data_IF_435237523303
#
_entry.id   IF_435237523303
#
_cell.length_a   1.000
_cell.length_b   1.000
_cell.length_c   1.000
_cell.angle_alpha   90.00
_cell.angle_beta   90.00
_cell.angle_gamma   90.00
#
_symmetry.space_group_name_H-M   'P 1'
#
loop_
_entity.id
_entity.type
_entity.pdbx_description
1 polymer ?
#
# COMPACT_ATOMS: atom_id res chain seq x y z
N UNK A 1 12.72 25.92 -10.03
CA UNK A 1 12.96 24.39 -10.77
C UNK A 1 11.57 23.87 -11.62
N UNK A 2 12.34 23.69 -13.08
CA UNK A 2 10.99 22.83 -13.60
C UNK A 2 10.62 21.64 -12.99
N UNK A 3 9.38 21.99 -12.76
CA UNK A 3 8.58 20.96 -12.12
C UNK A 3 8.31 19.34 -12.94
N UNK A 4 8.36 18.56 -13.20
CA UNK A 4 7.82 16.98 -14.08
C UNK A 4 6.01 17.16 -14.00
N UNK A 5 5.51 16.75 -14.81
CA UNK A 5 4.08 16.96 -15.53
C UNK A 5 3.11 16.31 -13.90
N UNK A 6 4.08 15.70 -13.06
CA UNK A 6 3.16 14.84 -11.71
C UNK A 6 3.97 15.08 -10.53
N UNK A 7 4.26 16.42 -10.93
CA UNK A 7 4.97 17.10 -9.48
C UNK A 7 3.30 17.49 -8.96
N UNK A 8 3.22 17.58 -7.31
CA UNK A 8 1.70 17.61 -6.70
C UNK A 8 2.29 18.75 -6.00
N UNK A 9 1.49 20.19 -6.00
CA UNK A 9 1.46 21.20 -5.09
C UNK A 9 1.48 20.59 -3.27
N UNK A 10 1.91 20.82 -2.56
CA UNK A 10 1.59 20.83 -1.24
C UNK A 10 1.42 21.44 -0.22
N UNK A 11 2.00 23.06 -0.52
CA UNK A 11 1.37 23.83 0.29
C UNK A 11 1.64 25.33 -0.56
N UNK A 12 0.72 26.43 -0.13
CA UNK A 12 0.20 27.32 -0.29
C UNK A 12 1.35 28.52 0.46
N UNK A 13 2.30 29.37 -0.53
CA UNK A 13 3.11 30.42 0.32
C UNK A 13 3.52 31.51 -0.71
N UNK A 14 3.41 32.63 -0.40
CA UNK A 14 3.27 34.05 -0.57
C UNK A 14 4.94 34.22 -1.36
N UNK A 15 5.22 33.95 -2.22
CA UNK A 15 6.05 33.73 -3.12
C UNK A 15 6.37 33.08 -4.11
N UNK A 16 6.51 31.46 -3.60
CA UNK A 16 6.58 30.26 -4.21
C UNK A 16 6.36 28.86 -3.64
N UNK A 17 5.08 28.41 -4.87
CA UNK A 17 4.54 27.02 -3.76
C UNK A 17 5.67 25.84 -3.39
N UNK A 18 4.96 25.37 -2.80
CA UNK A 18 6.09 23.84 -2.49
C UNK A 18 5.50 22.49 -3.17
N UNK A 19 6.26 21.79 -4.15
CA UNK A 19 5.54 20.62 -4.70
C UNK A 19 6.23 19.41 -4.15
N UNK A 20 5.22 18.74 -4.33
CA UNK A 20 6.13 17.05 -4.30
C UNK A 20 6.52 16.69 -5.74
N UNK A 21 7.36 16.11 -6.41
CA UNK A 21 7.99 15.40 -7.68
C UNK A 21 8.08 14.58 -7.10
N UNK A 22 7.39 13.64 -7.52
CA UNK A 22 7.83 12.00 -7.51
C UNK A 22 9.55 11.76 -8.63
N UNK A 23 9.84 12.51 -9.75
CA UNK A 23 10.79 12.27 -10.40
C UNK A 23 11.86 12.70 -9.35
N UNK A 24 11.83 14.07 -8.35
CA UNK A 24 13.16 14.44 -7.79
C UNK A 24 13.38 14.31 -6.28
N UNK A 25 12.48 13.83 -5.86
CA UNK A 25 12.17 13.81 -4.42
C UNK A 25 12.24 11.82 -3.74
N UNK A 26 11.59 11.17 -5.06
CA UNK A 26 11.85 9.95 -4.90
C UNK A 26 10.08 9.66 -4.71
N UNK A 27 9.75 8.36 -5.18
CA UNK A 27 8.39 7.69 -5.59
C UNK A 27 7.66 7.43 -4.79
N UNK A 28 8.00 7.43 -3.16
CA UNK A 28 7.14 6.82 -2.11
C UNK A 28 7.47 8.09 -1.31
N UNK A 29 6.18 8.77 -1.09
CA UNK A 29 5.44 9.73 -0.15
C UNK A 29 5.15 8.71 1.29
N UNK A 30 6.09 9.12 1.87
CA UNK A 30 5.40 8.82 3.33
C UNK A 30 4.57 10.34 4.54
N UNK A 31 3.19 9.77 4.43
CA UNK A 31 2.59 11.32 4.65
C UNK A 31 2.25 10.68 6.56
N UNK A 32 2.98 11.31 7.57
CA UNK A 32 2.27 11.09 8.85
C UNK A 32 1.45 12.64 9.65
N UNK A 33 0.71 12.06 10.05
CA UNK A 33 -0.36 12.82 10.63
C UNK A 33 -1.18 11.92 12.10
N UNK A 34 -1.89 12.88 12.38
CA UNK A 34 -2.93 12.51 13.25
C UNK A 34 -4.72 12.43 12.62
N UNK A 35 -5.82 12.06 13.45
CA UNK A 35 -7.25 12.21 12.85
C UNK A 35 -7.13 11.91 11.51
N UNK A 36 -8.12 12.30 11.16
CA UNK A 36 -8.41 12.41 9.98
C UNK A 36 -7.23 13.06 8.60
N UNK A 37 -6.28 13.39 9.13
CA UNK A 37 -5.70 13.95 8.20
C UNK A 37 -4.55 12.85 7.36
N UNK A 38 -4.24 12.17 7.56
CA UNK A 38 -3.77 11.00 6.88
C UNK A 38 -4.56 10.91 5.49
N UNK A 39 -5.77 10.92 6.02
CA UNK A 39 -7.15 10.12 4.85
C UNK A 39 -7.38 11.42 3.77
N UNK A 40 -6.86 12.86 4.13
CA UNK A 40 -7.45 14.01 3.70
C UNK A 40 -6.34 14.51 2.59
N UNK A 41 -4.84 13.80 3.26
CA UNK A 41 -3.64 14.01 2.72
C UNK A 41 -4.08 13.18 1.06
N UNK A 42 -4.48 12.29 1.57
CA UNK A 42 -4.35 10.87 -0.01
C UNK A 42 -5.45 11.02 -0.57
N UNK A 43 -6.79 11.36 -0.27
CA UNK A 43 -7.66 11.72 -0.83
C UNK A 43 -7.69 12.84 -1.91
N UNK A 44 -6.71 14.36 -1.28
CA UNK A 44 -5.68 15.00 -2.05
C UNK A 44 -4.89 14.78 -3.10
N UNK A 45 -4.52 13.68 -2.75
CA UNK A 45 -3.26 13.51 -3.85
C UNK A 45 -4.02 12.52 -5.01
N UNK A 46 -4.77 11.66 -4.70
CA UNK A 46 -5.62 10.75 -5.34
C UNK A 46 -6.30 11.65 -6.15
N UNK A 47 -7.18 12.95 -5.87
CA UNK A 47 -7.98 13.65 -7.23
C UNK A 47 -6.76 14.53 -7.63
N UNK A 48 -5.63 15.07 -7.40
CA UNK A 48 -4.61 15.04 -8.23
C UNK A 48 -3.95 14.65 -9.14
N UNK A 49 -3.74 13.75 -9.12
CA UNK A 49 -3.37 12.08 -9.64
C UNK A 49 -4.13 12.28 -10.60
N UNK A 50 -5.19 12.11 -10.73
CA UNK A 50 -7.03 11.81 -11.71
C UNK A 50 -6.70 13.03 -12.72
N UNK A 51 -6.69 14.35 -12.40
CA UNK A 51 -6.76 15.50 -12.80
C UNK A 51 -5.43 15.03 -14.25
N UNK A 52 -4.33 14.58 -13.61
CA UNK A 52 -3.12 14.56 -15.03
C UNK A 52 -3.20 13.28 -15.81
N UNK A 53 -4.51 12.58 -15.36
CA UNK A 53 -4.91 11.28 -16.07
C UNK A 53 -3.66 9.98 -15.39
N UNK A 54 -3.89 10.11 -14.27
CA UNK A 54 -3.45 8.98 -13.46
C UNK A 54 -3.96 7.96 -13.35
N UNK A 55 -4.32 6.56 -13.45
CA UNK A 55 -4.25 5.39 -12.86
C UNK A 55 -4.45 5.57 -11.18
N UNK A 56 -5.40 5.19 -10.14
CA UNK A 56 -5.37 4.98 -8.73
C UNK A 56 -5.80 3.54 -8.52
N UNK A 57 -4.76 3.21 -7.34
CA UNK A 57 -5.43 2.43 -6.57
C UNK A 57 -5.47 2.86 -5.23
N UNK A 58 -6.04 2.39 -4.53
CA UNK A 58 -6.51 3.12 -2.85
C UNK A 58 -6.83 2.36 -2.29
N UNK A 59 -5.78 0.95 -0.95
CA UNK A 59 -6.37 0.35 0.26
C UNK A 59 -6.70 1.43 1.09
N UNK A 60 -7.89 1.61 0.99
CA UNK A 60 -8.69 2.07 1.88
C UNK A 60 -9.25 1.32 3.40
N UNK A 61 -8.51 1.20 4.72
CA UNK A 61 -8.86 0.72 5.74
C UNK A 61 -9.73 1.06 6.37
N UNK A 62 -10.17 2.50 6.21
CA UNK A 62 -11.40 3.10 6.83
C UNK A 62 -12.86 3.12 6.64
N UNK A 63 -12.86 2.79 5.34
CA UNK A 63 -13.95 2.52 4.69
C UNK A 63 -14.77 3.93 4.15
N UNK A 64 -13.91 5.19 4.20
CA UNK A 64 -14.36 6.58 3.93
C UNK A 64 -14.19 6.84 2.55
N UNK A 65 -13.17 6.34 1.59
CA UNK A 65 -13.14 6.98 0.82
C UNK A 65 -14.07 6.82 -0.40
N UNK A 66 -14.19 8.09 -1.04
CA UNK A 66 -15.66 7.88 -1.59
C UNK A 66 -15.27 6.98 -3.22
N UNK A 67 -16.33 6.15 -3.40
CA UNK A 67 -15.82 5.02 -4.49
C UNK A 67 -16.29 6.18 -5.69
N UNK A 68 -16.54 7.31 -5.87
CA UNK A 68 -16.61 8.25 -7.09
C UNK A 68 -15.51 7.97 -7.88
N UNK A 69 -15.32 7.79 -9.03
CA UNK A 69 -14.33 8.11 -10.21
C UNK A 69 -13.22 6.36 -10.27
N UNK A 70 -13.64 5.44 -9.25
CA UNK A 70 -13.06 4.15 -9.36
C UNK A 70 -14.35 3.61 -10.47
N UNK A 71 -13.94 2.73 -11.39
CA UNK A 71 -13.85 1.75 -12.26
C UNK A 71 -14.28 0.10 -11.32
N UNK A 72 -13.44 0.26 -10.80
CA UNK A 72 -13.25 -0.99 -10.12
C UNK A 72 -13.35 -0.76 -8.20
N UNK A 73 -14.61 -1.74 -7.37
CA UNK A 73 -13.98 -1.65 -5.89
C UNK A 73 -14.42 -3.07 -5.73
N UNK A 74 -13.24 -3.67 -5.17
CA UNK A 74 -12.80 -4.48 -4.25
C UNK A 74 -13.51 -4.15 -2.98
N UNK A 75 -14.64 -4.83 -2.33
CA UNK A 75 -14.73 -4.93 -1.14
C UNK A 75 -14.13 -6.42 -0.56
N UNK A 76 -13.75 -6.16 0.39
CA UNK A 76 -13.22 -7.20 1.75
C UNK A 76 -14.18 -7.40 2.65
N UNK A 77 -14.44 -7.88 3.22
CA UNK A 77 -15.26 -8.36 4.20
C UNK A 77 -15.20 -9.41 4.88
N UNK A 78 -15.36 -9.95 6.38
CA UNK A 78 -14.75 -10.87 7.23
C UNK A 78 -16.01 -11.87 6.66
N UNK A 79 -16.28 -13.20 6.55
CA UNK A 79 -16.60 -14.22 5.83
C UNK A 79 -17.65 -14.42 4.69
N UNK A 80 -17.36 -12.97 3.66
CA UNK A 80 -17.58 -13.17 2.11
C UNK A 80 -16.78 -13.66 1.35
N UNK A 81 -17.24 -13.46 -0.11
CA UNK A 81 -16.73 -13.98 -1.22
C UNK A 81 -16.17 -12.83 -1.50
N UNK A 82 -14.60 -12.95 -1.73
CA UNK A 82 -13.61 -11.58 -2.52
C UNK A 82 -13.03 -11.97 -3.96
N UNK A 83 -13.12 -13.23 -3.87
CA UNK A 83 -12.47 -14.24 -5.39
C UNK A 83 -11.43 -14.19 -5.12
N UNK A 84 -10.26 -13.77 -4.44
CA UNK A 84 -8.59 -13.39 -4.42
C UNK A 84 -8.17 -14.49 -4.00
N UNK A 85 -8.44 -15.50 -4.55
CA UNK A 85 -7.28 -16.55 -4.13
C UNK A 85 -6.12 -16.43 -5.22
N UNK A 86 -5.12 -16.84 -4.86
CA UNK A 86 -3.77 -16.33 -5.47
C UNK A 86 -3.80 -16.93 -6.88
N UNK A 87 -3.97 -18.36 -6.64
CA UNK A 87 -3.67 -19.93 -7.76
C UNK A 87 -5.43 -19.17 -9.06
N UNK A 88 -5.98 -18.78 -8.51
CA UNK A 88 -7.27 -18.77 -9.63
C UNK A 88 -6.84 -17.54 -10.52
N UNK A 89 -6.37 -16.53 -9.65
CA UNK A 89 -5.77 -15.13 -9.97
C UNK A 89 -4.46 -15.54 -11.16
N UNK A 90 -3.94 -16.54 -11.12
CA UNK A 90 -2.66 -17.20 -11.81
C UNK A 90 -3.33 -17.99 -12.79
N UNK A 91 -4.44 -18.82 -12.94
CA UNK A 91 -4.95 -19.40 -13.82
C UNK A 91 -5.49 -18.50 -14.52
N UNK A 92 -6.12 -17.02 -14.29
CA UNK A 92 -6.73 -16.52 -15.17
C UNK A 92 -5.26 -15.36 -15.85
N UNK A 93 -4.52 -15.34 -15.51
CA UNK A 93 -3.41 -15.20 -16.30
C UNK A 93 -2.72 -13.46 -15.44
N UNK A 94 -3.68 -13.24 -14.19
CA UNK A 94 -3.60 -11.54 -13.47
C UNK A 94 -2.23 -11.59 -12.68
N UNK A 95 -1.69 -12.98 -12.30
CA UNK A 95 -0.28 -13.02 -11.83
C UNK A 95 0.60 -14.25 -12.24
N UNK A 96 1.50 -14.69 -12.12
CA UNK A 96 1.89 -15.61 -12.55
C UNK A 96 1.99 -16.69 -11.66
N UNK A 97 2.35 -17.79 -12.02
CA UNK A 97 2.00 -19.21 -11.01
C UNK A 97 3.22 -19.38 -9.54
N UNK A 98 4.16 -18.44 -10.29
CA UNK A 98 5.32 -18.75 -9.12
C UNK A 98 5.04 -18.04 -8.47
N UNK A 99 4.09 -16.53 -8.38
CA UNK A 99 4.23 -15.40 -7.64
C UNK A 99 3.00 -15.77 -6.65
N UNK A 100 1.90 -16.54 -7.46
CA UNK A 100 0.97 -17.14 -6.45
C UNK A 100 1.38 -18.25 -5.37
N UNK A 101 2.18 -19.18 -5.46
CA UNK A 101 2.57 -19.96 -4.72
C UNK A 101 3.70 -19.47 -3.70
N UNK A 102 4.02 -17.97 -4.14
CA UNK A 102 5.20 -17.47 -3.10
C UNK A 102 3.99 -16.51 -1.98
N UNK A 103 2.99 -16.17 -2.69
CA UNK A 103 1.42 -15.55 -1.59
C UNK A 103 1.21 -16.70 -0.23
N UNK A 104 0.99 -17.71 -0.67
CA UNK A 104 0.40 -18.96 -0.36
C UNK A 104 1.86 -19.34 0.93
N UNK A 105 3.15 -19.16 -0.01
CA UNK A 105 3.68 -19.51 1.15
C UNK A 105 4.33 -18.43 2.19
N UNK A 106 4.06 -17.11 1.87
CA UNK A 106 4.20 -15.79 2.57
C UNK A 106 2.72 -15.93 3.82
N UNK A 107 1.71 -16.20 3.22
CA UNK A 107 0.40 -16.80 4.38
C UNK A 107 0.48 -17.84 5.09
N UNK A 108 0.93 -19.01 4.59
CA UNK A 108 0.85 -20.00 5.24
C UNK A 108 2.38 -20.72 6.24
N UNK A 109 3.29 -19.96 5.72
CA UNK A 109 4.41 -20.32 6.28
C UNK A 109 4.77 -21.48 5.53
N UNK A 110 5.01 -21.79 4.19
CA UNK A 110 5.46 -22.77 3.58
C UNK A 110 7.52 -22.79 3.75
N UNK A 111 7.62 -23.49 3.38
CA UNK A 111 9.21 -23.78 3.52
C UNK A 111 9.53 -23.50 1.66
N UNK A 112 10.37 -23.43 1.64
CA UNK A 112 10.99 -23.13 -0.14
C UNK A 112 10.89 -24.65 -1.02
N UNK A 113 10.57 -25.37 -0.36
CA UNK A 113 10.67 -27.00 -0.85
C UNK A 113 9.52 -27.33 -1.51
N UNK A 114 8.27 -26.92 -0.35
CA UNK A 114 6.96 -27.08 0.10
C UNK A 114 6.41 -26.33 -0.70
N UNK A 115 6.77 -24.94 -1.72
CA UNK A 115 6.33 -23.82 -2.37
C UNK A 115 6.68 -24.10 -3.85
N UNK A 116 7.78 -25.11 -3.96
CA UNK A 116 8.72 -25.31 -5.43
C UNK A 116 7.53 -26.28 -5.66
N UNK A 117 7.11 -27.20 -4.80
CA UNK A 117 6.13 -28.47 -5.46
C UNK A 117 4.74 -27.84 -5.21
N UNK A 118 4.07 -27.41 -4.52
CA UNK A 118 3.41 -26.66 -4.91
C UNK A 118 2.95 -25.44 -6.01
N UNK A 119 3.83 -24.78 -6.93
CA UNK A 119 4.09 -24.02 -8.12
C UNK A 119 3.78 -25.48 -9.22
N UNK A 120 5.00 -26.68 -9.38
CA UNK A 120 4.94 -27.59 -9.84
C UNK A 120 3.49 -28.22 -9.86
N UNK A 121 2.85 -27.99 -9.31
CA UNK A 121 1.27 -28.91 -9.03
C UNK A 121 0.43 -28.10 -9.73
N UNK A 122 0.99 -27.00 -9.31
CA UNK A 122 -0.12 -26.28 -10.27
C UNK A 122 -0.05 -25.91 -11.58
N UNK A 123 1.35 -26.12 -12.50
CA UNK A 123 1.58 -25.99 -13.46
C UNK A 123 1.05 -27.10 -13.66
N UNK A 124 1.13 -28.22 -13.21
CA UNK A 124 1.17 -29.89 -13.82
C UNK A 124 -0.81 -29.89 -13.84
N UNK A 125 -1.64 -28.54 -13.55
CA UNK A 125 -2.83 -28.46 -13.48
C UNK A 125 -3.78 -29.68 -12.37
N UNK A 126 -2.93 -29.86 -11.19
CA UNK A 126 -3.28 -30.23 -10.11
C UNK A 126 -3.93 -29.86 -9.36
N UNK A 127 -3.87 -28.62 -8.79
CA UNK A 127 -4.09 -27.94 -8.03
C UNK A 127 -4.77 -26.52 -8.59
N UNK A 128 -5.83 -26.16 -8.60
CA UNK A 128 -6.11 -24.31 -9.22
C UNK A 128 -6.70 -23.21 -8.21
N UNK A 129 -6.83 -23.85 -6.64
CA UNK A 129 -6.93 -22.68 -6.01
C UNK A 129 -6.25 -23.74 -4.54
N UNK A 130 -6.25 -22.46 -3.95
CA UNK A 130 -6.00 -22.91 -2.24
C UNK A 130 -6.85 -23.95 -1.37
N UNK A 131 -8.39 -23.79 -1.86
CA UNK A 131 -9.10 -25.03 -1.17
C UNK A 131 -8.78 -26.38 -1.45
N UNK A 132 -7.96 -26.05 -3.38
CA UNK A 132 -7.90 -27.10 -3.90
C UNK A 132 -6.64 -27.68 -3.48
N UNK A 133 -5.43 -26.77 -2.91
CA UNK A 133 -4.25 -27.25 -2.76
C UNK A 133 -4.27 -27.98 -1.06
N UNK A 134 -5.68 -27.70 0.03
CA UNK A 134 -5.51 -27.90 0.88
C UNK A 134 -5.86 -29.28 0.97
N UNK A 135 -6.82 -29.25 -0.38
CA UNK A 135 -7.40 -30.93 -0.21
C UNK A 135 -6.69 -31.99 -1.23
N UNK A 136 -4.96 -31.92 -1.09
CA UNK A 136 -4.52 -33.13 -1.84
C UNK A 136 -3.59 -33.71 -0.96
N UNK A 137 -3.91 -34.78 -1.03
CA UNK A 137 -2.53 -35.66 -0.85
C UNK A 137 -1.04 -35.07 -0.47
N UNK A 138 -0.73 -33.78 -0.74
CA UNK A 138 0.81 -33.30 -0.66
C UNK A 138 0.92 -32.85 1.08
N UNK A 139 2.74 -33.11 1.26
CA UNK A 139 2.62 -32.42 2.80
C UNK A 139 2.52 -30.44 2.87
N UNK A 140 2.40 -29.96 1.55
CA UNK A 140 2.06 -28.57 1.44
C UNK A 140 0.75 -28.26 2.40
N UNK A 141 -0.20 -29.28 2.00
CA UNK A 141 -1.56 -29.04 2.27
C UNK A 141 -2.08 -29.40 3.87
N UNK A 142 -0.54 -30.18 4.38
CA UNK A 142 -0.56 -30.20 6.19
C UNK A 142 -0.48 -28.98 6.76
N UNK A 143 0.57 -28.49 5.80
CA UNK A 143 0.79 -26.52 6.83
C UNK A 143 -0.25 -26.10 6.60
N UNK A 144 -0.66 -25.84 4.90
CA UNK A 144 -2.02 -24.68 5.00
C UNK A 144 -2.84 -25.21 5.77
N UNK A 145 -3.10 -26.06 6.16
CA UNK A 145 -4.42 -26.61 7.53
C UNK A 145 -3.83 -26.06 8.93
N UNK A 146 -2.92 -26.07 9.21
CA UNK A 146 -2.75 -25.68 10.68
C UNK A 146 -3.13 -24.11 10.51
N UNK A 147 -2.90 -23.41 9.99
CA UNK A 147 -3.43 -21.95 9.64
C UNK A 147 -4.75 -21.32 8.91
N UNK A 148 -5.14 -22.09 7.90
CA UNK A 148 -6.17 -21.99 7.47
C UNK A 148 -7.85 -22.15 7.67
N UNK A 149 -8.35 -20.70 8.18
CA UNK A 149 -9.78 -20.93 8.57
C UNK A 149 -10.80 -20.56 7.36
N UNK A 150 -11.72 -20.75 8.08
CA UNK A 150 -13.14 -20.32 7.33
C UNK A 150 -13.05 -19.04 6.71
N UNK A 151 -12.83 -18.17 7.23
CA UNK A 151 -12.40 -17.03 6.56
C UNK A 151 -11.71 -16.54 5.54
N UNK A 152 -10.50 -17.88 5.63
CA UNK A 152 -10.05 -17.88 3.99
C UNK A 152 -10.52 -18.39 3.36
N UNK A 153 -11.43 -19.55 3.40
CA UNK A 153 -12.37 -19.98 2.58
C UNK A 153 -13.47 -19.27 2.13
N UNK A 154 -13.94 -18.30 2.48
CA UNK A 154 -14.94 -17.27 2.51
C UNK A 154 -14.05 -16.50 1.26
N UNK A 155 -12.83 -15.41 1.50
CA UNK A 155 -12.43 -14.67 0.89
C UNK A 155 -11.90 -15.79 0.00
N UNK A 156 -10.98 -16.29 -0.14
CA UNK A 156 -10.82 -17.12 -2.08
C UNK A 156 -11.68 -17.33 -2.98
N UNK A 157 -12.99 -17.89 -2.02
CA UNK A 157 -14.21 -17.76 -2.65
C UNK A 157 -14.88 -16.83 -4.06
N UNK A 158 -15.58 -17.44 -5.29
CA UNK A 158 -15.99 -16.44 -5.94
C UNK A 158 -15.81 -16.19 -7.06
N UNK A 159 -15.65 -15.47 -7.83
CA UNK A 159 -15.31 -15.04 -9.03
C UNK A 159 -13.48 -13.98 -9.00
N UNK A 160 -12.73 -14.00 -9.33
CA UNK A 160 -11.71 -12.59 -9.32
C UNK A 160 -12.18 -11.73 -9.76
N UNK A 161 -12.11 -10.44 -8.98
CA UNK A 161 -12.79 -9.33 -9.12
C UNK A 161 -12.26 -8.71 -10.53
N UNK A 162 -12.36 -7.45 -11.32
CA UNK A 162 -12.09 -6.87 -12.24
C UNK A 162 -10.57 -6.36 -11.92
N UNK A 163 -9.82 -5.91 -12.57
CA UNK A 163 -8.75 -5.47 -12.40
C UNK A 163 -8.17 -4.14 -13.19
N UNK A 164 -9.30 -3.20 -13.03
CA UNK A 164 -9.59 -1.85 -14.16
C UNK A 164 -8.15 -1.06 -14.13
N UNK A 165 -8.17 0.33 -14.35
CA UNK A 165 -7.97 1.30 -14.08
C UNK A 165 -7.49 1.67 -12.82
N UNK A 166 -8.71 2.76 -12.65
CA UNK A 166 -9.07 2.68 -11.15
C UNK A 166 -9.61 2.05 -9.95
N UNK A 167 -8.99 1.77 -9.15
CA UNK A 167 -9.67 0.53 -8.05
C UNK A 167 -9.60 0.91 -6.52
N UNK A 168 -10.71 0.61 -6.11
CA UNK A 168 -11.20 0.87 -4.36
C UNK A 168 -11.30 0.00 -3.83
N UNK A 169 -9.75 -0.67 -3.42
CA UNK A 169 -9.32 -1.85 -2.43
C UNK A 169 -10.37 -1.22 -0.71
N UNK A 170 -11.32 -1.87 -0.73
CA UNK A 170 -12.34 -1.36 0.73
C UNK A 170 -11.86 -2.24 1.53
N UNK A 171 -10.90 -2.09 2.69
CA UNK A 171 -11.02 -2.98 4.17
C UNK A 171 -11.78 -2.13 4.65
N UNK A 172 -12.66 -1.32 5.09
CA UNK A 172 -13.31 -0.63 6.67
C UNK A 172 -14.11 -1.77 7.43
N UNK A 173 -14.86 -3.09 6.13
CA UNK A 173 -15.77 -4.22 7.20
C UNK A 173 -14.57 -5.02 7.01
N UNK A 174 -13.54 -4.77 7.29
CA UNK A 174 -12.28 -6.14 7.40
C UNK A 174 -12.00 -6.10 8.61
N UNK A 175 -12.56 -7.13 9.89
CA UNK A 175 -12.18 -6.62 10.85
C UNK A 175 -11.10 -7.56 11.23
N UNK A 176 -10.46 -8.34 10.59
CA UNK A 176 -9.69 -9.43 10.50
C UNK A 176 -8.66 -8.71 10.16
N UNK A 177 -7.31 -8.34 10.43
CA UNK A 177 -5.85 -7.63 9.99
C UNK A 177 -5.04 -8.25 8.96
N UNK A 178 -5.18 -9.79 9.48
CA UNK A 178 -4.68 -10.81 8.76
C UNK A 178 -5.19 -10.73 7.41
N UNK A 179 -6.56 -10.81 7.43
CA UNK A 179 -7.24 -10.61 5.81
C UNK A 179 -7.00 -9.61 4.70
N UNK A 180 -6.99 -8.32 5.74
CA UNK A 180 -6.77 -7.21 5.27
C UNK A 180 -5.64 -7.37 4.59
N UNK A 181 -4.33 -7.87 5.32
CA UNK A 181 -2.71 -8.06 5.18
C UNK A 181 -2.97 -8.85 3.85
N UNK A 182 -3.94 -9.83 4.00
CA UNK A 182 -3.61 -10.97 2.68
C UNK A 182 -4.10 -10.11 1.38
N UNK A 183 -5.38 -9.46 1.81
CA UNK A 183 -5.93 -8.35 0.58
C UNK A 183 -4.93 -7.90 -0.16
N UNK A 184 -4.20 -6.64 0.85
CA UNK A 184 -3.11 -5.93 0.70
C UNK A 184 -2.05 -6.52 -0.70
N UNK A 185 -1.69 -7.87 -0.07
CA UNK A 185 -0.34 -8.81 -0.64
C UNK A 185 -0.95 -9.37 -2.18
N UNK A 186 -2.36 -9.19 -2.25
CA UNK A 186 -2.21 -10.18 -3.65
C UNK A 186 -2.86 -9.32 -4.67
N UNK A 187 -3.62 -7.96 -4.01
CA UNK A 187 -3.90 -6.88 -5.01
C UNK A 187 -2.29 -6.42 -4.92
N UNK A 188 -1.87 -5.82 -4.45
CA UNK A 188 -0.30 -4.91 -4.65
C UNK A 188 0.73 -5.59 -5.87
N UNK A 189 0.38 -7.61 -5.58
CA UNK A 189 0.83 -8.08 -6.63
C UNK A 189 0.62 -8.50 -8.07
N UNK A 190 -0.92 -8.03 -8.01
CA UNK A 190 -1.57 -7.81 -9.37
C UNK A 190 -1.18 -6.43 -10.03
N UNK A 191 -1.17 -5.11 -8.87
CA UNK A 191 -0.94 -4.05 -9.79
C UNK A 191 1.07 -3.78 -9.54
N UNK A 192 1.71 -4.72 -9.17
CA UNK A 192 2.85 -4.40 -8.99
C UNK A 192 3.55 -4.22 -10.15
N UNK A 193 2.79 -4.16 -11.76
CA UNK A 193 4.41 -3.64 -12.81
C UNK A 193 3.06 -2.46 -13.40
N UNK A 194 2.22 -2.33 -13.04
CA UNK A 194 1.45 -0.57 -13.19
C UNK A 194 2.08 0.66 -13.15
N UNK A 195 2.06 1.20 -14.61
CA UNK A 195 2.58 2.42 -14.61
C UNK A 195 1.79 3.68 -14.75
N UNK A 196 1.82 4.98 -15.10
CA UNK A 196 1.03 6.28 -14.43
C UNK A 196 0.13 5.55 -14.01
N UNK A 197 0.35 5.54 -12.97
CA UNK A 197 -1.01 4.81 -11.10
C UNK A 197 0.27 5.29 -9.98
N UNK A 198 -1.26 6.19 -9.27
CA UNK A 198 -0.96 6.71 -8.22
C UNK A 198 -1.39 5.12 -6.98
N UNK A 199 -0.28 4.83 -5.94
CA UNK A 199 -1.32 3.66 -5.41
C UNK A 199 -1.27 4.47 -3.63
N UNK A 200 -1.73 4.29 -3.34
CA UNK A 200 -2.41 5.09 -2.05
C UNK A 200 -3.01 3.97 -0.97
N UNK A 201 -2.08 4.04 0.16
CA UNK A 201 -2.53 3.30 1.37
C UNK A 201 -3.22 4.13 2.24
N UNK A 202 -3.87 3.83 2.86
CA UNK A 202 -4.32 4.35 4.09
C UNK A 202 -4.00 3.53 5.09
N UNK A 203 -3.61 4.09 6.26
CA UNK A 203 -3.01 3.09 7.66
C UNK A 203 -1.99 2.39 7.06
N UNK A 204 -1.14 2.35 6.45
CA UNK A 204 0.36 1.97 5.59
C UNK A 204 1.02 0.93 6.88
N UNK A 205 0.81 1.90 8.33
CA UNK A 205 1.61 0.66 9.52
C UNK A 205 0.82 -0.11 9.90
N UNK A 206 -0.85 0.21 10.05
CA UNK A 206 -2.02 -1.30 10.55
C UNK A 206 -1.27 -2.45 9.34
N UNK A 207 -1.82 -1.98 8.06
CA UNK A 207 -1.25 -3.34 7.14
C UNK A 207 -0.12 -3.78 7.23
N UNK A 208 1.00 -2.90 6.86
CA UNK A 208 2.50 -3.44 7.56
C UNK A 208 2.58 -4.16 8.73
N UNK A 209 1.83 -4.38 9.99
CA UNK A 209 2.20 -5.14 11.00
C UNK A 209 1.85 -6.85 10.76
N UNK A 210 1.57 -7.06 9.83
CA UNK A 210 0.99 -8.40 9.70
C UNK A 210 2.23 -8.94 8.49
N UNK A 211 2.70 -9.99 8.33
CA UNK A 211 3.72 -10.60 7.51
C UNK A 211 2.98 -10.63 6.26
N UNK A 212 1.79 -10.58 5.78
CA UNK A 212 1.26 -10.46 4.15
C UNK A 212 1.45 -8.98 4.29
N UNK A 213 0.85 -8.40 4.79
CA UNK A 213 0.90 -6.38 4.51
C UNK A 213 2.54 -6.25 4.52
N UNK A 214 3.06 -6.74 5.65
CA UNK A 214 4.96 -6.58 5.13
C UNK A 214 5.28 -6.46 3.86
N UNK A 215 4.70 -7.95 3.12
CA UNK A 215 5.87 -8.11 2.28
C UNK A 215 4.79 -7.40 1.19
N UNK A 216 4.15 -7.05 0.94
CA UNK A 216 2.93 -6.15 0.19
C UNK A 216 3.80 -4.76 0.13
N UNK A 217 4.20 -4.15 0.93
CA UNK A 217 4.86 -2.86 1.06
C UNK A 217 6.06 -2.79 0.23
N UNK A 218 6.63 -3.69 -0.15
CA UNK A 218 8.08 -3.08 -1.09
C UNK A 218 7.40 -4.05 -2.36
N UNK A 219 6.16 -4.41 -2.86
CA UNK A 219 5.81 -4.34 -4.06
C UNK A 219 5.29 -3.76 -4.49
N UNK A 220 4.00 -2.41 -3.76
CA UNK A 220 3.68 -1.33 -3.86
C UNK A 220 4.78 -0.12 -3.88
N UNK A 221 6.14 0.48 -3.36
CA UNK A 221 6.91 1.19 -2.91
C UNK A 221 7.91 1.01 -3.82
N UNK A 222 8.18 -0.13 -4.36
CA UNK A 222 9.76 -0.45 -5.42
C UNK A 222 9.58 0.87 -6.70
N UNK A 223 10.63 1.81 -6.40
CA UNK A 223 10.94 2.40 -7.39
C UNK A 223 10.63 1.87 -9.14
N UNK A 224 8.85 2.35 -9.84
CA UNK A 224 8.97 1.98 -10.90
C UNK A 224 8.66 3.46 -11.99
N UNK A 225 9.26 3.34 -13.12
CA UNK A 225 9.31 5.27 -13.87
C UNK A 225 7.21 4.96 -13.94
N UNK A 226 7.12 5.95 -13.60
CA UNK A 226 5.82 6.62 -13.55
C UNK A 226 4.81 6.62 -12.27
N UNK A 227 5.28 5.30 -11.81
CA UNK A 227 4.55 5.20 -10.39
C UNK A 227 4.80 6.30 -9.20
N UNK A 228 3.68 6.21 -8.52
CA UNK A 228 3.53 6.89 -7.39
C UNK A 228 3.13 6.33 -5.72
N UNK A 229 3.77 6.47 -5.04
CA UNK A 229 2.87 5.39 -4.17
C UNK A 229 3.28 6.76 -2.49
N UNK A 230 1.83 6.73 -2.18
CA UNK A 230 1.23 7.55 -0.87
C UNK A 230 1.34 6.79 0.09
N UNK A 231 1.87 6.61 1.16
CA UNK A 231 1.50 5.63 2.40
C UNK A 231 1.12 6.93 3.56
N UNK A 232 0.37 7.04 3.35
CA UNK A 232 -0.69 7.76 4.79
C UNK A 232 -0.74 6.96 5.99
N UNK A 233 -0.41 7.38 7.34
CA UNK A 233 -0.56 6.72 8.78
C UNK A 233 -0.49 7.59 9.60
N UNK A 234 -1.29 7.12 10.53
CA UNK A 234 -1.30 7.93 12.36
C UNK A 234 -0.37 7.39 12.73
N UNK A 235 0.07 6.01 12.51
CA UNK A 235 1.59 5.88 13.25
C UNK A 235 2.80 6.01 12.68
N UNK A 236 3.41 5.85 13.53
CA UNK A 236 5.14 6.16 13.14
C UNK A 236 6.00 4.83 13.08
N UNK A 237 5.90 4.07 12.71
CA UNK A 237 6.40 2.83 12.81
C UNK A 237 7.66 2.24 11.93
N UNK A 238 8.67 1.51 12.40
CA UNK A 238 9.93 1.41 11.79
C UNK A 238 9.72 1.11 10.40
N UNK A 239 9.00 0.44 10.39
CA UNK A 239 8.54 -0.37 9.01
C UNK A 239 8.57 0.67 7.95
N UNK A 240 7.73 1.77 8.38
CA UNK A 240 7.13 3.07 7.45
C UNK A 240 7.91 3.88 7.12
N UNK A 241 8.57 4.22 8.48
CA UNK A 241 9.50 5.13 8.71
C UNK A 241 11.17 5.36 7.90
N UNK A 242 11.48 3.70 7.63
CA UNK A 242 12.91 3.58 7.09
C UNK A 242 12.69 2.97 5.37
N UNK A 243 11.48 3.44 4.87
CA UNK A 243 11.30 3.21 3.89
C UNK A 243 11.86 4.62 3.17
N UNK A 244 12.66 4.36 1.61
CA UNK A 244 13.25 5.53 0.93
C UNK A 244 12.38 6.52 0.33
N UNK A 245 12.64 7.47 0.82
CA UNK A 245 11.66 8.90 0.00
C UNK A 245 11.29 9.67 1.22
N UNK A 246 10.76 10.97 0.43
CA UNK A 246 10.41 11.99 1.40
C UNK A 246 9.31 11.80 2.25
N UNK A 247 9.26 12.36 3.18
CA UNK A 247 8.41 12.58 4.65
C UNK A 247 7.57 13.74 4.46
N UNK A 248 5.93 13.90 4.28
CA UNK A 248 4.96 14.88 4.63
C UNK A 248 4.35 14.74 6.02
N UNK A 249 5.15 15.35 6.95
CA UNK A 249 4.54 15.68 8.19
C UNK A 249 3.60 16.42 8.37
N UNK A 250 2.17 16.27 9.07
CA UNK A 250 1.34 16.74 8.87
C UNK A 250 0.85 17.18 10.83
N UNK A 251 -0.08 17.75 11.08
CA UNK A 251 -0.04 17.97 12.21
C UNK A 251 -0.45 16.62 13.36
N UNK A 252 0.20 16.18 14.58
CA UNK A 252 0.63 14.72 14.83
C UNK A 252 0.82 15.84 16.61
N UNK A 253 1.29 14.55 17.71
CA UNK A 253 1.15 14.90 19.12
C UNK A 253 3.45 14.96 18.94
N UNK A 254 3.60 16.13 19.65
CA UNK A 254 5.19 16.34 19.49
C UNK A 254 6.60 15.19 19.75
N UNK A 255 5.90 14.21 20.54
CA UNK A 255 6.81 12.85 20.69
C UNK A 255 6.85 12.17 19.32
N UNK A 256 5.69 12.21 18.77
CA UNK A 256 5.80 11.41 17.65
C UNK A 256 6.48 12.20 16.15
N UNK A 257 6.33 13.61 16.17
CA UNK A 257 6.55 14.20 15.44
C UNK A 257 7.99 14.41 15.34
N UNK A 258 9.01 15.07 17.12
CA UNK A 258 10.53 14.76 17.13
C UNK A 258 11.07 13.14 16.49
N UNK A 259 10.06 12.02 16.93
CA UNK A 259 10.33 10.51 16.33
C UNK A 259 10.80 10.38 14.78
N UNK A 260 9.87 11.28 14.08
CA UNK A 260 9.67 11.44 12.51
C UNK A 260 10.95 12.14 11.90
N UNK A 261 11.39 13.35 12.76
CA UNK A 261 11.91 14.04 12.22
C UNK A 261 13.44 13.53 12.26
N UNK A 262 14.19 12.86 13.66
CA UNK A 262 15.03 11.59 13.93
C UNK A 262 15.18 11.01 12.66
N UNK A 263 13.68 9.93 12.49
CA UNK A 263 14.00 9.29 11.57
C UNK A 263 14.12 9.35 10.43
N UNK A 264 13.67 10.60 9.89
CA UNK A 264 14.38 11.22 8.63
C UNK A 264 15.49 11.85 8.27
N UNK A 265 16.39 12.28 9.27
CA UNK A 265 17.54 12.78 10.04
C UNK A 265 17.55 14.30 9.76
N UNK A 266 16.45 14.78 10.16
CA UNK A 266 16.64 15.98 10.11
C UNK A 266 17.86 16.73 11.89
N UNK A 267 18.42 17.39 11.46
CA UNK A 267 19.02 17.86 12.63
C UNK A 267 18.19 18.43 13.98
N UNK A 268 18.70 18.65 15.18
CA UNK A 268 18.14 19.31 16.25
C UNK A 268 18.14 21.24 16.39
N UNK A 269 17.15 21.31 16.56
CA UNK A 269 17.23 22.78 16.66
C UNK A 269 16.26 23.36 15.56
N UNK A 270 16.48 24.53 15.10
CA UNK A 270 15.17 25.90 14.29
C UNK A 270 14.10 24.92 13.15
N UNK A 271 14.97 23.98 12.14
CA UNK A 271 14.51 23.17 11.84
C UNK A 271 13.11 21.71 12.25
N UNK A 272 13.07 21.63 13.34
CA UNK A 272 11.95 20.68 13.95
C UNK A 272 11.40 21.66 15.11
N UNK A 273 10.42 22.06 13.60
CA UNK A 273 9.45 22.69 14.29
C UNK A 273 8.16 22.12 14.51
N UNK A 274 7.22 22.37 15.39
CA UNK A 274 6.03 21.54 15.63
C UNK A 274 5.34 22.07 14.25
N UNK A 275 4.23 21.31 14.25
CA UNK A 275 3.53 21.27 12.85
C UNK A 275 1.98 21.63 13.48
N UNK A 276 1.44 22.50 13.10
CA UNK A 276 0.17 22.74 13.71
C UNK A 276 -0.93 22.55 12.71
N UNK A 277 -2.30 22.25 13.48
CA UNK A 277 -3.45 21.82 12.57
C UNK A 277 -3.83 22.62 11.57
N UNK A 278 -3.61 21.63 10.03
CA UNK A 278 -3.44 22.83 8.92
C UNK A 278 -2.51 23.25 8.22
N UNK A 279 -1.70 22.75 9.18
CA UNK A 279 0.27 23.28 8.36
C UNK A 279 0.51 21.95 8.20
N UNK A 280 1.82 21.63 7.23
CA UNK A 280 2.90 20.44 7.08
C UNK A 280 3.61 21.03 6.89
N UNK A 281 5.13 20.14 7.00
CA UNK A 281 6.53 19.87 7.28
C UNK A 281 6.79 18.99 5.80
N UNK A 282 7.68 19.52 4.83
CA UNK A 282 7.86 18.37 4.27
C UNK A 282 9.30 18.20 4.00
N UNK A 283 9.76 16.79 4.35
CA UNK A 283 11.34 17.06 4.99
C UNK A 283 11.81 15.78 3.33
N UNK A 284 12.69 16.02 2.78
CA UNK A 284 13.42 15.38 1.96
C UNK A 284 14.70 15.81 1.74
N UNK A 285 15.35 15.03 0.97
CA UNK A 285 16.87 15.19 0.80
C UNK A 285 17.05 15.10 -0.33
N UNK A 286 18.49 16.03 -0.59
CA UNK A 286 19.14 16.13 -1.67
C UNK A 286 20.45 15.46 -1.43
N UNK A 287 21.52 15.06 -2.31
CA UNK A 287 22.62 14.90 -2.25
C UNK A 287 23.60 15.76 -1.06
N UNK A 288 23.49 16.73 -1.47
CA UNK A 288 24.38 17.72 -0.54
C UNK A 288 23.43 18.40 0.99
N UNK A 289 22.17 17.96 1.11
CA UNK A 289 21.23 18.18 2.00
C UNK A 289 20.09 17.81 2.39
N UNK A 290 19.39 17.77 3.76
CA UNK A 290 18.15 17.40 3.92
C UNK A 290 17.05 19.02 3.92
N UNK A 291 16.69 18.72 3.71
CA UNK A 291 15.45 20.05 3.23
C UNK A 291 13.92 19.73 4.52
N UNK A 292 13.23 20.92 5.14
CA UNK A 292 12.04 21.13 5.58
C UNK A 292 11.61 22.07 4.96
N UNK A 293 10.48 22.09 4.17
CA UNK A 293 9.53 23.20 3.86
C UNK A 293 8.77 22.97 4.72
N UNK A 294 8.00 23.91 4.93
CA UNK A 294 6.78 24.50 5.68
C UNK A 294 5.63 25.07 4.87
N UNK A 295 4.63 25.05 5.26
CA UNK A 295 3.39 26.07 4.87
C UNK A 295 1.96 25.07 5.31
N UNK A 296 0.40 26.29 4.58
CA UNK A 296 -0.29 25.86 4.92
C UNK A 296 -0.74 24.72 3.83
N UNK A 297 -1.61 23.73 4.19
CA UNK A 297 -2.21 22.54 3.68
C UNK A 297 -3.30 22.85 2.24
N UNK A 298 -3.48 22.21 1.08
CA UNK A 298 -4.37 22.98 0.25
C UNK A 298 -5.83 22.24 0.77
N UNK A 299 -5.77 21.66 1.51
CA UNK A 299 -7.28 20.46 2.40
C UNK A 299 -7.24 20.29 3.82
#
# INVERSE_FOLDING_TARGET
MKYSRIAVRLFEREGEDVFYDPVYHGRTLKVFGMDQWPGRALSYFSERYREIDYGRVIFDTTGDFPEKGFDTVIRVKDSREAGLDPLVLAGKGLIDGYTASTIIQTVYGLDRTLTERLYADFLAGKVRSVSGALKSDQKYAEVIEESYTPLDEAFYSGNPPEFGRNILVDLGETHSVNLAGIAFLIVSAVIRHRRNTMIGVNDAAVLAYTTAGGAAIPLVTKPLRARVTVLATEYAVDSIMNLPGPALLLYHDPDTQSAIYEANGVPSGPMRKHVHKGEGAFVYRTPETINVEWGKLPF
#
